data_IF_002431849627
#
_entry.id   IF_002431849627
#
_cell.length_a   1.000
_cell.length_b   1.000
_cell.length_c   1.000
_cell.angle_alpha   90.00
_cell.angle_beta   90.00
_cell.angle_gamma   90.00
#
_symmetry.space_group_name_H-M   'P 1'
#
loop_
_entity.id
_entity.type
_entity.pdbx_description
1 polymer ?
#
# COMPACT_ATOMS: atom_id res chain seq x y z
N UNK A 1 -22.71 -7.91 -6.79
CA UNK A 1 -21.51 -8.16 -6.54
C UNK A 1 -20.57 -7.26 -6.33
N UNK A 2 -21.02 -6.34 -5.39
CA UNK A 2 -20.24 -5.59 -4.31
C UNK A 2 -19.90 -5.82 -3.01
N UNK A 3 -20.28 -7.17 -2.59
CA UNK A 3 -20.04 -7.90 -1.24
C UNK A 3 -19.21 -9.42 -1.39
N UNK A 4 -18.27 -9.25 -2.75
CA UNK A 4 -17.56 -10.56 -2.39
C UNK A 4 -16.24 -10.04 -2.32
N UNK A 5 -15.58 -8.28 -2.63
CA UNK A 5 -14.57 -8.27 -2.55
C UNK A 5 -14.22 -8.15 -0.96
N UNK A 6 -15.22 -7.53 -0.25
CA UNK A 6 -14.93 -7.84 1.50
C UNK A 6 -14.65 -8.76 1.87
N UNK A 7 -15.08 -10.15 1.32
CA UNK A 7 -15.06 -11.36 1.89
C UNK A 7 -13.48 -11.83 1.68
N UNK A 8 -12.55 -11.21 1.00
CA UNK A 8 -11.32 -11.79 0.29
C UNK A 8 -10.39 -10.71 1.42
N UNK A 9 -10.55 -9.63 2.22
CA UNK A 9 -9.54 -8.61 2.92
C UNK A 9 -10.50 -9.32 4.82
N UNK A 10 -11.66 -10.14 4.34
CA UNK A 10 -12.05 -10.02 5.73
C UNK A 10 -11.48 -11.64 6.61
N UNK A 11 -10.50 -12.15 6.22
CA UNK A 11 -9.83 -13.10 6.93
C UNK A 11 -9.22 -12.56 7.74
N UNK A 12 -9.41 -12.14 9.36
CA UNK A 12 -8.47 -12.05 10.54
C UNK A 12 -7.55 -12.83 10.09
N UNK A 13 -6.49 -11.84 10.01
CA UNK A 13 -4.84 -12.46 10.50
C UNK A 13 -4.86 -13.02 11.75
N UNK A 14 -5.05 -14.27 11.99
CA UNK A 14 -4.63 -14.85 13.22
C UNK A 14 -3.30 -13.96 13.22
N UNK A 15 -3.37 -13.26 14.35
CA UNK A 15 -2.44 -12.54 15.10
C UNK A 15 -1.26 -13.38 15.99
N UNK A 16 -0.21 -13.72 15.67
CA UNK A 16 0.62 -14.96 16.53
C UNK A 16 0.09 -14.13 18.06
N UNK A 17 -0.55 -14.74 19.11
CA UNK A 17 -0.59 -13.94 20.39
C UNK A 17 0.08 -14.32 21.26
N UNK A 18 1.18 -13.60 20.75
CA UNK A 18 2.56 -13.17 21.63
C UNK A 18 2.11 -11.90 22.60
N UNK A 19 2.14 -12.18 23.74
CA UNK A 19 2.00 -11.37 25.09
C UNK A 19 2.03 -9.77 24.77
N UNK A 20 0.59 -9.03 24.78
CA UNK A 20 0.22 -7.37 24.94
C UNK A 20 0.99 -7.09 25.82
N UNK A 21 2.23 -6.65 25.92
CA UNK A 21 2.80 -5.47 25.95
C UNK A 21 1.58 -4.26 25.04
N UNK A 22 1.00 -3.26 25.89
CA UNK A 22 0.09 -2.52 25.45
C UNK A 22 0.72 -1.99 23.71
N UNK A 23 0.34 -1.85 22.82
CA UNK A 23 0.44 -1.26 21.37
C UNK A 23 0.35 0.34 22.17
N UNK A 24 1.97 1.27 22.40
CA UNK A 24 1.73 2.47 23.01
C UNK A 24 1.04 3.19 21.88
N UNK A 25 -0.48 3.43 21.95
CA UNK A 25 -0.72 4.71 21.09
C UNK A 25 0.08 5.30 19.99
N UNK A 26 -0.14 4.40 18.72
CA UNK A 26 -0.26 4.45 17.54
C UNK A 26 -0.98 5.42 16.70
N UNK A 27 -0.94 6.65 17.29
CA UNK A 27 -1.28 8.02 16.28
C UNK A 27 -0.36 9.07 16.98
N UNK A 28 0.31 9.41 17.99
CA UNK A 28 1.03 9.85 19.13
C UNK A 28 2.70 9.60 18.93
N UNK A 29 2.78 8.50 18.83
CA UNK A 29 4.24 8.01 18.63
C UNK A 29 4.84 7.83 17.04
N UNK A 30 6.07 9.18 17.16
CA UNK A 30 6.61 9.97 15.79
C UNK A 30 7.03 9.01 15.85
N UNK A 31 7.70 7.71 14.83
CA UNK A 31 8.13 6.51 14.39
C UNK A 31 9.64 7.27 14.64
N UNK A 32 10.76 6.45 15.86
CA UNK A 32 11.97 6.97 16.41
C UNK A 32 12.79 6.59 15.13
N UNK A 33 13.53 7.55 14.03
CA UNK A 33 14.77 8.20 13.48
C UNK A 33 15.75 7.10 13.95
N UNK A 34 16.51 6.24 12.99
CA UNK A 34 17.79 5.95 13.41
C UNK A 34 18.89 7.41 13.76
N UNK A 35 18.63 8.34 12.96
CA UNK A 35 19.60 9.49 13.36
C UNK A 35 18.95 10.11 15.09
N UNK A 36 17.79 9.88 15.50
CA UNK A 36 17.54 10.07 16.32
C UNK A 36 18.26 8.94 17.76
N UNK A 37 18.20 7.62 17.47
CA UNK A 37 19.14 6.85 18.23
C UNK A 37 20.40 7.32 17.93
N UNK A 38 21.06 7.78 17.19
CA UNK A 38 22.88 7.84 17.22
C UNK A 38 23.06 9.40 17.98
N UNK A 39 22.33 10.25 17.83
CA UNK A 39 21.92 11.78 18.65
C UNK A 39 21.77 11.46 19.82
N UNK A 40 21.27 10.53 20.77
CA UNK A 40 20.43 10.55 21.91
C UNK A 40 21.66 10.51 23.06
N UNK A 41 21.32 11.64 24.19
CA UNK A 41 22.57 12.35 24.62
C UNK A 41 22.06 11.61 25.97
N UNK A 42 22.51 10.66 26.91
CA UNK A 42 22.21 10.27 28.26
C UNK A 42 23.16 11.22 29.31
N UNK A 43 21.98 11.21 30.51
CA UNK A 43 22.17 12.52 31.56
C UNK A 43 23.44 11.45 32.35
N UNK A 44 23.97 12.35 33.05
CA UNK A 44 25.23 11.78 33.66
C UNK A 44 24.75 11.46 34.89
N UNK A 45 25.09 10.20 35.43
CA UNK A 45 24.55 9.78 36.74
C UNK A 45 25.02 10.42 37.53
N UNK A 46 24.49 10.39 39.41
CA UNK A 46 24.28 11.12 40.12
C UNK A 46 26.24 10.94 41.25
N UNK A 47 26.45 11.66 41.13
CA UNK A 47 27.64 11.26 42.45
C UNK A 47 27.65 10.22 43.26
N UNK A 48 28.51 9.27 43.22
CA UNK A 48 28.38 8.03 44.02
C UNK A 48 27.98 6.92 43.44
N UNK A 49 27.38 6.61 42.42
CA UNK A 49 26.60 5.74 41.72
C UNK A 49 27.49 5.25 40.42
N UNK A 50 28.06 3.82 40.06
CA UNK A 50 28.35 4.06 38.79
C UNK A 50 27.67 3.72 37.91
N UNK A 51 27.70 4.56 36.66
CA UNK A 51 27.07 4.89 35.86
C UNK A 51 27.55 3.35 34.44
N UNK A 52 27.21 3.83 33.39
CA UNK A 52 27.28 2.78 32.08
C UNK A 52 28.38 3.56 31.56
N UNK A 53 29.24 2.65 30.65
CA UNK A 53 30.84 3.34 30.01
C UNK A 53 30.12 3.83 28.65
N UNK A 54 30.13 5.00 28.85
CA UNK A 54 29.85 6.38 27.31
C UNK A 54 30.06 5.41 25.95
N UNK A 55 31.26 5.39 25.76
CA UNK A 55 31.77 4.81 24.62
C UNK A 55 31.06 2.81 24.66
N UNK A 56 30.81 1.95 25.19
CA UNK A 56 30.01 1.25 25.44
C UNK A 56 28.42 1.51 24.79
N UNK A 57 27.93 2.26 25.81
CA UNK A 57 26.43 2.58 25.32
C UNK A 57 26.67 3.49 24.01
N UNK A 58 27.54 4.40 23.39
CA UNK A 58 27.59 4.88 22.19
C UNK A 58 27.80 3.68 20.81
N UNK A 59 28.51 2.83 20.83
CA UNK A 59 29.23 1.87 20.32
C UNK A 59 27.42 0.85 19.68
N UNK A 60 26.82 0.45 21.19
CA UNK A 60 25.10 0.00 20.89
C UNK A 60 24.62 0.79 20.05
N UNK A 61 24.52 2.32 20.46
CA UNK A 61 23.65 3.01 19.93
C UNK A 61 23.74 2.87 18.52
N UNK A 62 24.77 2.96 18.35
CA UNK A 62 25.43 2.81 16.46
C UNK A 62 24.68 1.40 15.85
N UNK A 63 24.81 0.15 16.43
CA UNK A 63 24.56 -0.82 16.14
C UNK A 63 22.97 -1.00 15.88
N UNK A 64 22.25 -0.31 17.00
CA UNK A 64 21.02 -0.36 17.25
C UNK A 64 20.58 0.53 16.47
N UNK A 65 21.13 1.59 16.02
CA UNK A 65 20.24 2.20 14.53
C UNK A 65 20.69 2.28 13.22
N UNK A 66 21.79 1.05 13.29
CA UNK A 66 21.62 0.17 11.51
C UNK A 66 20.93 -0.43 11.17
N UNK A 67 20.38 -1.26 12.74
CA UNK A 67 19.51 -2.62 12.56
C UNK A 67 17.95 -1.85 12.37
N UNK A 68 17.90 -0.71 13.06
CA UNK A 68 16.55 0.47 12.99
C UNK A 68 16.47 0.24 10.87
N UNK A 69 17.46 1.39 11.05
CA UNK A 69 17.48 1.98 9.60
C UNK A 69 17.29 0.34 8.67
N UNK A 70 17.38 -0.63 8.63
CA UNK A 70 17.54 -2.22 7.92
C UNK A 70 16.07 -2.32 8.21
N UNK A 71 15.67 -2.69 9.19
CA UNK A 71 14.11 -3.09 9.50
C UNK A 71 13.51 -1.53 8.97
N UNK A 72 12.98 -0.51 8.77
CA UNK A 72 12.69 0.33 8.23
C UNK A 72 12.51 0.25 7.22
N UNK A 73 13.95 0.18 5.98
CA UNK A 73 14.12 0.14 4.79
C UNK A 73 13.40 -1.22 4.26
N UNK A 74 13.41 -2.32 5.27
CA UNK A 74 12.09 -3.43 4.89
C UNK A 74 10.83 -2.98 4.95
N UNK A 75 10.27 -2.52 5.77
CA UNK A 75 8.97 -2.02 5.94
C UNK A 75 8.18 -1.28 4.74
N UNK A 76 9.63 -0.22 4.40
CA UNK A 76 9.10 0.42 3.11
C UNK A 76 9.29 -0.80 1.83
N UNK A 77 9.67 -1.22 1.55
CA UNK A 77 9.66 -2.27 0.45
C UNK A 77 8.27 -3.39 0.72
N UNK A 78 8.00 -4.06 2.25
CA UNK A 78 7.02 -4.40 2.01
C UNK A 78 5.50 -3.66 1.57
N UNK A 79 5.83 -2.42 1.93
CA UNK A 79 4.71 -1.64 2.21
C UNK A 79 4.43 -1.12 0.37
N UNK A 80 5.65 -0.57 -0.43
CA UNK A 80 5.34 -0.76 -1.78
C UNK A 80 5.46 -1.66 -2.55
N UNK A 81 5.60 -3.08 -2.38
CA UNK A 81 5.46 -4.31 -2.50
C UNK A 81 3.63 -4.25 -2.55
N UNK A 82 2.94 -4.45 -1.84
CA UNK A 82 1.50 -4.21 -0.73
C UNK A 82 0.48 -3.04 -1.97
N UNK A 83 1.80 -1.82 -2.03
CA UNK A 83 0.67 -0.73 -2.85
C UNK A 83 0.72 -1.00 -4.40
N UNK A 84 1.56 -1.56 -5.07
CA UNK A 84 1.68 -2.19 -6.39
C UNK A 84 0.65 -3.30 -6.87
N UNK A 85 0.52 -4.19 -5.79
CA UNK A 85 -0.22 -5.22 -5.68
C UNK A 85 -2.04 -4.47 -6.09
N UNK A 86 -2.02 -3.63 -5.10
CA UNK A 86 -3.53 -3.23 -4.74
C UNK A 86 -3.31 -1.93 -6.30
N UNK A 87 -2.75 -1.78 -6.51
CA UNK A 87 -2.93 -0.66 -7.95
C UNK A 87 -3.18 -1.78 -9.28
N UNK A 88 -2.58 -2.82 -9.32
CA UNK A 88 -2.60 -3.90 -10.32
C UNK A 88 -3.90 -4.45 -10.47
N UNK A 89 -4.71 -4.42 -8.98
CA UNK A 89 -5.77 -5.24 -8.83
C UNK A 89 -6.98 -4.15 -8.73
N UNK A 90 -6.92 -2.75 -8.47
CA UNK A 90 -7.62 -1.83 -8.83
C UNK A 90 -7.76 -1.67 -10.43
N UNK A 91 -6.59 -1.59 -11.39
CA UNK A 91 -6.62 -1.29 -12.37
C UNK A 91 -7.48 -2.60 -13.12
N UNK A 92 -7.19 -3.77 -13.00
CA UNK A 92 -7.98 -4.50 -14.07
C UNK A 92 -9.04 -4.78 -13.20
N UNK A 93 -9.68 -4.24 -12.06
CA UNK A 93 -11.24 -4.42 -11.47
C UNK A 93 -11.75 -3.07 -12.13
N UNK A 94 -11.34 -1.77 -12.42
CA UNK A 94 -11.76 -0.85 -13.34
C UNK A 94 -12.03 -1.28 -15.27
N UNK A 95 -10.76 -2.31 -15.16
CA UNK A 95 -11.40 -2.42 -16.93
C UNK A 95 -11.96 -3.77 -17.11
N UNK A 96 -12.14 -4.62 -16.32
CA UNK A 96 -13.56 -5.56 -15.54
C UNK A 96 -14.81 -4.75 -15.96
N UNK A 97 -14.94 -3.52 -15.02
CA UNK A 97 -16.27 -2.89 -15.05
C UNK A 97 -16.24 -2.44 -16.25
N UNK A 98 -15.58 -1.63 -16.82
CA UNK A 98 -15.87 -0.96 -17.84
C UNK A 98 -16.31 -1.87 -19.26
N UNK A 99 -15.14 -3.05 -19.63
CA UNK A 99 -16.03 -4.08 -20.46
C UNK A 99 -17.60 -4.87 -20.21
N UNK A 100 -17.43 -4.96 -19.07
CA UNK A 100 -19.32 -5.16 -18.43
C UNK A 100 -19.97 -4.09 -18.63
N UNK A 101 -19.69 -2.69 -18.63
CA UNK A 101 -20.63 -1.76 -18.89
C UNK A 101 -21.15 -1.57 -20.49
N UNK A 102 -19.74 -1.96 -21.13
CA UNK A 102 -19.78 -1.90 -22.75
C UNK A 102 -20.85 -2.78 -23.21
N UNK A 103 -20.56 -3.73 -22.75
CA UNK A 103 -21.27 -5.50 -23.08
C UNK A 103 -22.74 -4.79 -22.51
N UNK A 104 -22.90 -4.55 -21.40
CA UNK A 104 -24.15 -3.88 -21.02
C UNK A 104 -25.27 -3.17 -22.33
N UNK A 105 -24.22 -1.73 -22.46
CA UNK A 105 -24.76 -0.77 -22.93
C UNK A 105 -24.81 -1.35 -24.86
N UNK A 106 -24.20 -2.08 -25.24
CA UNK A 106 -24.47 -2.89 -26.32
C UNK A 106 -25.71 -3.51 -26.68
N UNK A 107 -25.81 -4.02 -25.32
CA UNK A 107 -27.22 -4.84 -25.83
C UNK A 107 -28.37 -3.90 -25.26
N UNK A 108 -28.27 -2.64 -24.90
CA UNK A 108 -29.49 -1.54 -24.67
C UNK A 108 -29.29 -0.55 -26.14
N UNK A 109 -29.05 -0.78 -27.23
CA UNK A 109 -28.88 -0.22 -28.31
C UNK A 109 -30.52 -0.35 -28.77
N UNK A 110 -31.54 0.04 -28.94
CA UNK A 110 -32.91 0.00 -29.56
C UNK A 110 -32.76 -0.96 -30.79
N UNK A 111 -33.57 -1.85 -30.30
CA UNK A 111 -33.74 -3.10 -31.82
C UNK A 111 -34.27 -2.69 -33.10
N UNK A 112 -34.75 -1.21 -33.15
CA UNK A 112 -34.94 -0.45 -34.40
C UNK A 112 -33.77 -0.03 -34.96
N UNK A 113 -32.26 0.14 -34.74
CA UNK A 113 -31.82 0.65 -35.75
C UNK A 113 -31.30 0.03 -36.41
N UNK A 114 -32.05 0.15 -37.81
CA UNK A 114 -31.63 -0.69 -39.13
C UNK A 114 -30.64 0.74 -40.05
N UNK A 115 -28.95 0.31 -39.74
CA UNK A 115 -28.34 1.16 -40.70
C UNK A 115 -29.03 1.66 -41.96
N UNK A 116 -29.14 2.84 -42.46
CA UNK A 116 -29.06 3.49 -43.78
C UNK A 116 -28.62 2.94 -44.70
N UNK A 117 -29.34 2.36 -45.78
CA UNK A 117 -28.16 1.89 -46.78
C UNK A 117 -27.65 2.70 -47.28
N UNK A 118 -26.27 2.30 -47.37
CA UNK A 118 -25.32 3.01 -47.86
C UNK A 118 -25.65 3.78 -49.21
N UNK A 119 -25.37 5.35 -49.35
CA UNK A 119 -26.26 5.58 -50.72
C UNK A 119 -25.03 4.94 -51.87
N UNK A 120 -26.19 4.43 -52.60
CA UNK A 120 -25.77 3.54 -53.55
C UNK A 120 -24.87 3.99 -54.74
N UNK A 121 -23.66 3.88 -54.89
CA UNK A 121 -22.66 4.16 -56.27
C UNK A 121 -23.04 5.17 -57.39
N UNK A 122 -22.78 6.29 -56.88
CA UNK A 122 -23.71 8.08 -57.77
C UNK A 122 -23.44 7.26 -59.02
N UNK A 123 -24.12 6.81 -60.05
CA UNK A 123 -24.29 6.81 -61.09
C UNK A 123 -23.47 7.84 -62.20
N UNK A 124 -22.28 7.81 -62.07
CA UNK A 124 -21.71 8.03 -63.54
C UNK A 124 -22.06 8.51 -64.88
N UNK A 125 -23.16 9.44 -65.15
CA UNK A 125 -23.21 9.13 -66.88
C UNK A 125 -22.54 8.68 -67.42
N UNK A 126 -22.37 7.55 -68.42
CA UNK A 126 -21.49 7.01 -69.55
C UNK A 126 -21.99 8.02 -70.78
N UNK A 127 -20.53 8.19 -71.39
CA UNK A 127 -20.99 9.21 -72.31
C UNK A 127 -21.08 8.53 -73.75
#
# INVERSE_FOLDING_TARGET
MRQLVERLLGRRSAVPERAGGTAYRSASCVPLRPADVRTRRFGRTRLGRRGLDPDEVLTFLDRVAAELADAQRAAERARGETHRIKDALRRWQSEQAQARDLLRNANQRPAGYRPAPAPGPALLPYR
#
